data_IF_474823555038
#
_entry.id   IF_474823555038
#
_cell.length_a   1.000
_cell.length_b   1.000
_cell.length_c   1.000
_cell.angle_alpha   90.00
_cell.angle_beta   90.00
_cell.angle_gamma   90.00
#
_symmetry.space_group_name_H-M   'P 1'
#
loop_
_entity.id
_entity.type
_entity.pdbx_description
1 polymer ?
#
# COMPACT_ATOMS: atom_id res chain seq x y z
N UNK A 1 11.49 19.82 -8.64
CA UNK A 1 10.36 18.55 -9.37
C UNK A 1 10.30 19.09 -10.81
N UNK A 2 10.30 17.79 -11.47
CA UNK A 2 9.73 18.07 -12.92
C UNK A 2 7.91 18.08 -12.66
N UNK A 3 7.71 19.11 -13.39
CA UNK A 3 6.06 19.18 -13.66
C UNK A 3 5.46 18.25 -14.28
N UNK A 4 6.66 17.46 -14.62
CA UNK A 4 5.98 15.77 -16.13
C UNK A 4 5.74 14.76 -15.38
N UNK A 5 6.41 14.70 -13.84
CA UNK A 5 6.53 13.46 -13.20
C UNK A 5 5.29 13.64 -12.24
N UNK A 6 5.02 14.87 -11.96
CA UNK A 6 3.51 15.22 -11.19
C UNK A 6 2.46 14.28 -11.85
N UNK A 7 2.16 15.25 -13.47
CA UNK A 7 0.64 15.00 -14.03
C UNK A 7 1.05 13.17 -14.61
N UNK A 8 2.37 12.48 -14.58
CA UNK A 8 2.74 11.21 -15.01
C UNK A 8 1.77 9.96 -13.43
N UNK A 9 1.82 11.14 -12.23
CA UNK A 9 1.49 10.65 -11.02
C UNK A 9 0.39 10.16 -11.25
N UNK A 10 -0.93 11.54 -11.46
CA UNK A 10 -1.73 11.93 -11.71
C UNK A 10 -2.84 10.66 -13.01
N UNK A 11 -2.08 10.94 -14.08
CA UNK A 11 -2.72 9.91 -14.87
C UNK A 11 -2.16 8.49 -14.55
N UNK A 12 -1.62 8.09 -14.22
CA UNK A 12 -1.26 6.30 -13.28
C UNK A 12 -2.37 6.33 -12.02
N UNK A 13 -2.71 6.88 -11.52
CA UNK A 13 -3.96 6.93 -10.08
C UNK A 13 -5.13 7.06 -11.25
N UNK A 14 -5.15 8.07 -12.45
CA UNK A 14 -6.86 7.78 -13.48
C UNK A 14 -6.58 6.52 -14.23
N UNK A 15 -5.52 5.96 -14.36
CA UNK A 15 -5.76 4.64 -15.33
C UNK A 15 -5.65 3.47 -14.64
N UNK A 16 -5.33 3.46 -12.92
CA UNK A 16 -5.42 2.42 -12.18
C UNK A 16 -7.19 2.51 -11.70
N UNK A 17 -7.31 3.10 -11.49
CA UNK A 17 -9.08 3.76 -11.15
C UNK A 17 -10.28 2.95 -12.69
N UNK A 18 -9.49 3.31 -14.31
CA UNK A 18 -9.88 2.96 -15.33
C UNK A 18 -9.98 1.37 -15.61
N UNK A 19 -8.75 0.93 -14.67
CA UNK A 19 -8.76 -0.78 -14.98
C UNK A 19 -8.79 -1.62 -13.62
N UNK A 20 -9.76 -0.72 -12.90
CA UNK A 20 -9.89 -1.57 -11.40
C UNK A 20 -10.46 -3.10 -12.06
N UNK A 21 -10.45 -4.20 -11.62
CA UNK A 21 -11.33 -5.04 -11.62
C UNK A 21 -12.11 -5.14 -10.28
N UNK A 22 -13.41 -4.59 -10.26
CA UNK A 22 -14.31 -4.45 -9.66
C UNK A 22 -14.72 -5.97 -9.14
N UNK A 23 -15.06 -6.48 -9.35
CA UNK A 23 -15.48 -7.94 -9.68
C UNK A 23 -14.43 -8.84 -8.42
N UNK A 24 -12.74 -8.75 -8.91
CA UNK A 24 -12.55 -9.50 -8.36
C UNK A 24 -11.34 -8.31 -7.02
N UNK A 25 -11.53 -6.91 -7.07
CA UNK A 25 -11.26 -5.64 -6.50
C UNK A 25 -9.97 -5.67 -6.23
N UNK A 26 -9.41 -6.17 -7.52
CA UNK A 26 -7.95 -6.00 -7.80
C UNK A 26 -7.29 -4.67 -8.69
N UNK A 27 -6.12 -3.89 -7.96
CA UNK A 27 -5.38 -3.31 -9.06
C UNK A 27 -4.53 -4.18 -9.97
N UNK A 28 -4.77 -2.65 -11.12
CA UNK A 28 -3.81 -3.43 -11.94
C UNK A 28 -2.44 -3.41 -12.40
N UNK A 29 -1.68 -4.31 -11.63
CA UNK A 29 -0.59 -4.81 -11.69
C UNK A 29 0.57 -3.92 -12.29
N UNK A 30 0.30 -3.93 -13.71
CA UNK A 30 1.41 -2.97 -14.54
C UNK A 30 1.53 -1.52 -14.32
N UNK A 31 0.13 -1.29 -13.85
CA UNK A 31 0.13 0.40 -13.73
C UNK A 31 0.43 0.77 -11.70
N UNK A 32 0.48 -0.35 -10.84
CA UNK A 32 0.79 -0.46 -9.75
C UNK A 32 2.47 -0.31 -10.16
N UNK A 33 2.76 -1.22 -10.56
CA UNK A 33 4.36 -1.21 -10.60
C UNK A 33 4.53 0.20 -11.02
N UNK A 34 4.13 0.84 -11.78
CA UNK A 34 4.93 1.87 -12.59
C UNK A 34 4.79 3.32 -11.56
N UNK A 35 3.61 2.99 -10.48
CA UNK A 35 3.23 4.27 -10.22
C UNK A 35 4.51 3.95 -8.76
N UNK A 36 4.62 2.89 -8.17
CA UNK A 36 5.56 2.13 -7.51
C UNK A 36 6.75 2.76 -7.72
N UNK A 37 7.42 2.67 -8.89
CA UNK A 37 8.63 3.22 -9.45
C UNK A 37 8.86 4.39 -9.67
N UNK A 38 7.88 5.49 -9.86
CA UNK A 38 7.51 6.70 -9.94
C UNK A 38 7.92 7.40 -8.70
N UNK A 39 7.44 6.93 -7.31
CA UNK A 39 7.10 7.16 -6.22
C UNK A 39 8.70 7.28 -5.85
N UNK A 40 9.22 5.63 -6.03
CA UNK A 40 10.50 5.38 -5.34
C UNK A 40 12.05 6.31 -6.25
N UNK A 41 11.40 6.58 -7.26
CA UNK A 41 12.65 7.39 -7.95
C UNK A 41 12.35 8.76 -7.27
N UNK A 42 11.61 9.52 -7.09
CA UNK A 42 10.98 10.48 -6.76
C UNK A 42 10.33 10.94 -5.33
N UNK A 43 10.55 10.18 -4.09
CA UNK A 43 9.62 10.95 -2.88
C UNK A 43 9.06 12.04 -2.90
N UNK A 44 9.46 13.25 -3.80
CA UNK A 44 8.53 14.29 -3.06
C UNK A 44 7.28 14.45 -4.34
N UNK A 45 7.36 13.49 -4.65
CA UNK A 45 5.58 13.00 -5.48
C UNK A 45 4.55 12.30 -4.41
N UNK A 46 5.23 12.21 -3.00
CA UNK A 46 4.20 12.08 -2.32
C UNK A 46 3.25 12.55 -2.36
N UNK A 47 2.98 14.07 -1.99
CA UNK A 47 2.21 14.63 -1.69
C UNK A 47 1.63 14.76 -3.04
N UNK A 48 1.60 15.14 -4.21
CA UNK A 48 1.21 15.03 -4.96
C UNK A 48 0.43 13.67 -5.47
N UNK A 49 0.80 12.58 -5.07
CA UNK A 49 -0.08 11.18 -5.30
C UNK A 49 -1.33 11.34 -3.95
N UNK A 50 -0.81 11.73 -2.59
CA UNK A 50 -2.22 11.58 -1.72
C UNK A 50 -2.80 12.51 -2.65
N UNK A 51 -2.62 13.92 -2.72
CA UNK A 51 -3.70 15.04 -3.13
C UNK A 51 -4.63 13.98 -4.26
N UNK A 52 -3.52 13.53 -5.11
CA UNK A 52 -4.66 12.97 -6.30
C UNK A 52 -5.61 11.84 -5.25
N UNK A 53 -4.94 11.24 -4.40
CA UNK A 53 -5.66 10.20 -3.77
C UNK A 53 -6.85 10.63 -3.38
N UNK A 54 -6.79 11.67 -2.35
CA UNK A 54 -7.80 12.50 -1.88
C UNK A 54 -8.75 12.95 -2.67
N UNK A 55 -8.28 13.46 -4.10
CA UNK A 55 -9.51 14.06 -4.80
C UNK A 55 -10.41 12.94 -5.49
N UNK A 56 -10.08 11.82 -5.44
CA UNK A 56 -10.07 10.68 -6.23
C UNK A 56 -11.30 10.27 -5.23
N UNK A 57 -10.87 10.02 -3.60
CA UNK A 57 -11.92 9.78 -2.63
C UNK A 57 -13.17 10.66 -2.22
N UNK A 58 -13.17 12.30 -2.98
CA UNK A 58 -14.36 13.10 -2.75
C UNK A 58 -14.91 12.37 -4.07
N UNK A 59 -15.40 11.79 -5.08
CA UNK A 59 -15.90 11.52 -6.12
C UNK A 59 -17.29 10.90 -5.53
N UNK A 60 -18.71 10.83 -6.17
CA UNK A 60 -19.71 10.36 -6.18
C UNK A 60 -19.45 8.53 -6.07
N UNK A 61 -18.82 7.93 -6.23
CA UNK A 61 -18.53 6.58 -7.01
C UNK A 61 -18.04 6.11 -5.51
N UNK A 62 -18.80 5.28 -5.11
CA UNK A 62 -17.43 4.12 -4.18
C UNK A 62 -17.19 3.11 -4.84
N UNK A 63 -17.01 2.47 -5.39
CA UNK A 63 -16.43 1.65 -6.53
C UNK A 63 -14.69 1.98 -6.93
N UNK A 64 -14.76 3.85 -7.01
CA UNK A 64 -13.83 4.43 -7.20
C UNK A 64 -13.08 4.79 -6.11
N UNK A 65 -13.70 4.73 -4.71
CA UNK A 65 -13.23 4.89 -3.79
C UNK A 65 -12.57 3.78 -3.16
N UNK A 66 -12.97 3.23 -3.44
CA UNK A 66 -12.16 1.67 -2.72
C UNK A 66 -11.04 1.73 -3.80
N UNK A 67 -10.95 1.52 -5.26
CA UNK A 67 -9.96 1.32 -5.67
C UNK A 67 -8.82 2.18 -5.11
N UNK A 68 -9.45 3.44 -4.67
CA UNK A 68 -8.08 4.34 -3.58
C UNK A 68 -7.93 3.78 -2.30
N UNK A 69 -8.54 3.20 -1.25
CA UNK A 69 -8.73 2.46 -0.42
C UNK A 69 -7.73 1.61 -0.71
N UNK A 70 -7.18 0.76 -1.30
CA UNK A 70 -6.45 -0.47 -1.97
C UNK A 70 -5.44 0.12 -2.17
N UNK A 71 -5.21 0.84 -2.94
CA UNK A 71 -3.87 1.74 -3.47
C UNK A 71 -3.33 2.17 -2.43
N UNK A 72 -4.15 3.37 -1.11
CA UNK A 72 -3.49 3.82 -0.35
C UNK A 72 -3.08 2.70 0.62
N UNK A 73 -4.26 1.81 1.35
CA UNK A 73 -3.24 0.48 1.60
C UNK A 73 -1.42 -0.24 0.96
N UNK A 74 -1.69 -0.44 0.04
CA UNK A 74 -0.54 -0.94 -0.54
C UNK A 74 0.41 -0.23 -0.65
N UNK A 75 0.57 1.60 -0.50
CA UNK A 75 1.92 2.49 -0.37
C UNK A 75 2.02 2.69 0.98
N UNK A 76 1.00 2.51 1.93
CA UNK A 76 0.77 2.52 3.74
C UNK A 76 1.35 1.64 4.20
N UNK A 77 1.26 0.34 3.79
CA UNK A 77 1.93 -0.80 4.59
C UNK A 77 3.61 -0.63 3.89
N UNK A 78 4.06 -0.31 2.97
CA UNK A 78 5.16 -0.40 2.44
C UNK A 78 6.20 1.04 2.37
N UNK A 79 5.45 2.31 3.00
CA UNK A 79 6.45 3.61 2.88
C UNK A 79 6.14 4.14 4.23
N UNK A 80 7.31 4.66 5.26
CA UNK A 80 6.96 5.56 6.02
C UNK A 80 6.69 6.47 5.95
N UNK A 81 7.75 7.36 4.78
CA UNK A 81 6.85 8.64 4.56
C UNK A 81 5.36 9.12 3.63
N UNK A 82 4.65 7.85 3.14
CA UNK A 82 3.65 7.63 2.88
C UNK A 82 2.54 7.26 4.09
N UNK A 83 3.07 6.68 5.01
CA UNK A 83 2.24 6.44 5.82
C UNK A 83 2.05 7.87 6.83
N UNK A 84 2.86 8.48 6.83
CA UNK A 84 2.89 9.87 8.19
C UNK A 84 1.88 10.96 7.22
N UNK A 85 1.99 10.92 5.86
CA UNK A 85 1.15 11.56 4.76
C UNK A 85 -0.42 11.64 4.65
N UNK A 86 -0.56 10.45 5.21
CA UNK A 86 -2.17 9.71 5.28
C UNK A 86 -2.52 9.99 6.99
N UNK A 87 -1.62 9.48 7.53
CA UNK A 87 -1.74 9.24 9.02
C UNK A 87 -2.17 11.14 9.74
N UNK A 88 -1.41 11.79 8.65
CA UNK A 88 -2.00 13.47 8.80
C UNK A 88 -3.37 13.86 8.25
N UNK A 89 -3.99 13.34 7.59
CA UNK A 89 -4.98 13.29 6.82
C UNK A 89 -6.14 12.23 7.02
N UNK A 90 -5.77 11.16 8.06
CA UNK A 90 -6.51 9.99 8.58
C UNK A 90 -8.16 10.24 8.65
N UNK A 91 -8.95 11.52 9.60
CA UNK A 91 -10.03 11.97 9.73
C UNK A 91 -10.79 12.36 8.43
N UNK A 92 -9.68 13.08 7.27
CA UNK A 92 -10.46 13.01 5.91
C UNK A 92 -10.43 11.86 5.43
N UNK A 93 -9.68 10.59 5.38
CA UNK A 93 -9.72 9.44 4.38
C UNK A 93 -10.84 8.81 5.13
N UNK A 94 -11.26 8.71 6.46
CA UNK A 94 -12.22 8.23 7.32
C UNK A 94 -13.58 8.69 6.90
N UNK A 95 -13.67 9.81 6.76
CA UNK A 95 -14.75 10.83 6.55
C UNK A 95 -15.19 9.96 4.78
N UNK A 96 -14.72 10.05 3.95
CA UNK A 96 -14.41 9.86 2.58
C UNK A 96 -14.99 7.90 2.40
N UNK A 97 -14.83 7.49 3.36
CA UNK A 97 -14.70 5.78 3.03
C UNK A 97 -15.67 5.16 4.33
N UNK A 98 -15.63 5.60 5.53
CA UNK A 98 -16.76 5.05 6.15
C UNK A 98 -18.04 5.93 6.42
N UNK A 99 -19.29 5.90 6.86
CA UNK A 99 -20.48 6.31 6.88
C UNK A 99 -20.61 6.83 7.99
N UNK A 100 -19.48 7.77 8.51
CA UNK A 100 -19.45 8.67 10.26
C UNK A 100 -20.55 9.17 10.26
N UNK A 101 -21.26 9.93 9.66
CA UNK A 101 -22.00 10.76 9.70
C UNK A 101 -23.25 10.58 8.37
N UNK A 102 -24.32 9.35 8.84
CA UNK A 102 -24.87 9.25 7.55
C UNK A 102 -26.15 10.22 7.30
N UNK A 103 -26.30 11.05 7.93
CA UNK A 103 -27.01 12.20 7.64
C UNK A 103 -26.42 13.80 6.62
N UNK A 104 -25.49 13.97 7.46
CA UNK A 104 -24.81 15.20 6.73
C UNK A 104 -23.51 14.35 5.41
N UNK A 105 -23.23 13.15 5.21
CA UNK A 105 -21.96 12.78 4.57
C UNK A 105 -22.60 11.46 4.62
N UNK A 106 -23.26 10.70 3.70
CA UNK A 106 -23.45 9.39 3.39
C UNK A 106 -22.69 8.96 2.74
N UNK A 107 -22.19 7.45 2.29
CA UNK A 107 -21.63 6.93 1.22
C UNK A 107 -22.26 7.16 0.01
N UNK A 108 -21.51 7.00 -1.30
CA UNK A 108 -22.29 7.05 -2.30
C UNK A 108 -23.20 6.20 -2.83
N UNK A 109 -23.94 5.88 -3.73
CA UNK A 109 -24.15 4.75 -4.15
C UNK A 109 -23.47 3.83 -4.98
N UNK A 110 -23.96 2.71 -5.51
CA UNK A 110 -25.11 2.19 -4.84
C UNK A 110 -25.21 1.76 -3.55
N UNK A 111 -25.85 1.49 -3.13
CA UNK A 111 -25.73 0.56 -1.55
C UNK A 111 -24.73 -0.46 -1.07
N UNK A 112 -24.81 -2.08 -2.12
CA UNK A 112 -23.41 -2.47 -2.14
C UNK A 112 -22.42 -2.15 -2.27
N UNK A 113 -21.82 -1.15 -3.20
CA UNK A 113 -20.71 -0.56 -3.76
C UNK A 113 -20.30 0.36 -2.02
N UNK A 114 -21.70 1.19 -1.22
CA UNK A 114 -20.85 1.81 -0.02
C UNK A 114 -20.91 0.66 0.87
N UNK A 115 -21.07 -0.28 0.93
CA UNK A 115 -21.34 -1.47 1.97
C UNK A 115 -19.64 -2.06 1.90
N UNK A 116 -19.57 -2.24 0.73
CA UNK A 116 -18.18 -3.11 0.31
C UNK A 116 -16.73 -2.10 0.83
N UNK A 117 -17.36 -0.79 0.24
CA UNK A 117 -16.34 0.16 0.62
C UNK A 117 -16.34 0.45 2.03
N UNK A 118 -17.18 0.29 2.71
CA UNK A 118 -17.10 0.72 4.12
C UNK A 118 -16.50 -0.88 4.84
N UNK A 119 -16.81 -1.74 4.50
CA UNK A 119 -16.15 -2.95 5.14
C UNK A 119 -14.74 -3.48 4.88
N UNK A 120 -14.25 -2.75 3.55
CA UNK A 120 -12.78 -3.06 2.95
C UNK A 120 -11.93 -2.08 4.13
N UNK A 121 -12.34 -0.85 4.05
CA UNK A 121 -11.77 0.17 4.69
C UNK A 121 -11.45 -0.30 6.67
N UNK A 122 -13.05 -0.54 7.09
CA UNK A 122 -12.70 -1.03 8.36
C UNK A 122 -11.65 -2.40 8.77
N UNK A 123 -11.72 -3.13 7.81
CA UNK A 123 -10.95 -4.35 8.02
C UNK A 123 -9.28 -3.97 7.99
N UNK A 124 -8.99 -2.87 6.93
CA UNK A 124 -7.50 -2.56 6.34
C UNK A 124 -7.42 -1.27 7.67
N UNK A 125 -8.06 -1.09 8.24
CA UNK A 125 -7.77 0.08 9.12
C UNK A 125 -7.52 -0.55 10.76
N UNK A 126 -8.15 -1.86 11.25
CA UNK A 126 -8.19 -2.76 11.84
C UNK A 126 -6.61 -3.23 11.46
N UNK A 127 -5.85 -3.55 10.29
CA UNK A 127 -4.68 -3.91 10.01
C UNK A 127 -3.58 -2.87 10.19
N UNK A 128 -4.10 -1.63 10.11
CA UNK A 128 -2.98 -0.58 10.14
C UNK A 128 -2.33 -0.20 11.83
N UNK A 129 -3.90 -0.43 12.59
CA UNK A 129 -3.89 -0.12 13.84
C UNK A 129 -2.85 -1.12 14.66
N UNK A 130 -3.44 -2.45 14.32
CA UNK A 130 -2.52 -3.36 14.86
C UNK A 130 -0.99 -3.35 14.76
N UNK A 131 -0.54 -3.06 13.40
CA UNK A 131 0.52 -3.29 13.18
C UNK A 131 1.39 -2.13 13.38
N UNK A 132 0.78 -0.76 13.45
CA UNK A 132 1.44 0.61 13.45
C UNK A 132 1.11 1.70 14.36
N UNK A 133 0.37 0.93 15.20
CA UNK A 133 -0.31 1.85 16.26
C UNK A 133 1.01 2.70 16.98
N UNK A 134 1.59 1.60 17.55
CA UNK A 134 3.24 2.14 18.37
C UNK A 134 3.66 3.49 18.16
N UNK A 135 3.85 3.54 17.08
CA UNK A 135 4.35 4.47 15.81
C UNK A 135 3.90 5.64 15.22
N UNK A 136 2.12 5.55 15.66
CA UNK A 136 0.90 6.51 14.92
C UNK A 136 0.22 6.75 15.92
N UNK A 137 0.14 7.70 16.93
CA UNK A 137 -0.93 7.57 18.11
C UNK A 137 -2.15 8.06 17.41
N UNK A 138 -2.33 8.82 16.50
CA UNK A 138 -3.69 9.06 15.67
C UNK A 138 -4.19 7.94 15.15
N UNK A 139 -3.78 6.41 15.09
CA UNK A 139 -4.28 5.59 14.59
C UNK A 139 -5.31 5.06 15.80
N UNK A 140 -5.02 4.95 16.80
CA UNK A 140 -5.60 4.88 18.52
C UNK A 140 -6.77 5.81 18.38
N UNK A 141 -6.78 6.96 18.00
CA UNK A 141 -7.69 7.99 18.52
C UNK A 141 -8.54 7.83 17.47
N UNK A 142 -8.58 7.69 15.93
CA UNK A 142 -9.34 7.21 15.18
C UNK A 142 -10.08 6.06 15.58
N UNK A 143 -9.18 4.88 15.90
CA UNK A 143 -9.87 3.37 16.33
C UNK A 143 -11.03 4.05 17.76
N UNK A 144 -10.95 4.53 18.67
CA UNK A 144 -11.78 5.10 19.68
C UNK A 144 -12.66 5.65 19.20
N UNK A 145 -12.69 6.97 18.43
CA UNK A 145 -13.91 7.49 17.61
C UNK A 145 -14.71 6.16 17.35
N UNK A 146 -14.18 5.70 16.00
CA UNK A 146 -15.12 4.78 15.51
C UNK A 146 -15.51 3.80 16.43
N UNK A 147 -14.92 3.00 17.53
CA UNK A 147 -15.82 2.43 18.88
C UNK A 147 -16.67 3.54 18.75
N UNK A 148 -16.68 4.58 19.10
CA UNK A 148 -17.28 5.15 19.67
C UNK A 148 -18.85 5.57 18.91
N UNK A 149 -18.67 5.79 17.59
CA UNK A 149 -20.00 5.60 16.31
C UNK A 149 -20.68 4.32 16.50
N UNK A 150 -22.10 4.38 16.11
CA UNK A 150 -22.59 3.10 16.04
C UNK A 150 -22.34 1.96 14.58
N UNK A 151 -21.29 2.96 13.99
CA UNK A 151 -20.44 2.53 12.60
C UNK A 151 -19.85 1.14 12.80
N UNK A 152 -18.89 0.90 14.04
CA UNK A 152 -18.09 0.02 14.18
C UNK A 152 -18.17 -1.29 15.23
N UNK A 153 -18.71 -2.41 14.95
CA UNK A 153 -18.90 -3.16 15.66
C UNK A 153 -17.42 -4.40 15.45
N UNK A 154 -16.39 -3.81 16.32
CA UNK A 154 -15.12 -4.65 16.12
C UNK A 154 -15.25 -6.67 15.78
N UNK A 155 -16.02 -6.69 16.66
CA UNK A 155 -16.97 -8.77 17.03
C UNK A 155 -17.21 -9.02 15.58
N UNK A 156 -18.00 -8.15 14.81
CA UNK A 156 -18.79 -8.49 13.80
C UNK A 156 -18.24 -8.55 12.35
N UNK A 157 -16.72 -8.31 12.45
CA UNK A 157 -15.60 -8.25 11.43
C UNK A 157 -15.15 -9.16 11.42
N UNK A 158 -15.07 -10.53 12.32
CA UNK A 158 -14.66 -11.86 12.63
C UNK A 158 -15.02 -12.66 11.62
N UNK A 159 -15.95 -12.30 10.90
CA UNK A 159 -16.72 -12.75 9.91
C UNK A 159 -15.89 -13.39 8.89
N UNK A 160 -14.69 -13.60 9.01
CA UNK A 160 -13.91 -14.26 7.69
C UNK A 160 -14.88 -15.06 6.34
N UNK A 161 -14.76 -14.39 5.62
CA UNK A 161 -15.02 -14.82 3.86
C UNK A 161 -13.56 -15.78 4.04
N UNK A 162 -13.86 -17.17 3.73
CA UNK A 162 -12.65 -18.20 3.69
C UNK A 162 -11.66 -17.77 2.34
N UNK A 163 -11.98 -16.71 1.58
CA UNK A 163 -11.27 -16.21 0.68
C UNK A 163 -9.92 -15.16 0.85
N UNK A 164 -10.63 -14.12 2.23
CA UNK A 164 -9.65 -13.31 2.83
C UNK A 164 -8.67 -14.14 3.09
N UNK A 165 -8.39 -15.14 3.93
CA UNK A 165 -7.54 -15.68 4.77
C UNK A 165 -7.10 -16.81 3.52
N UNK A 166 -7.46 -17.03 2.68
CA UNK A 166 -6.22 -17.95 1.39
C UNK A 166 -5.81 -16.74 0.64
N UNK A 167 -6.42 -15.52 0.77
CA UNK A 167 -5.27 -14.04 -0.01
C UNK A 167 -3.87 -13.93 0.84
N UNK A 168 -4.58 -13.70 2.12
CA UNK A 168 -3.42 -13.01 2.99
C UNK A 168 -2.12 -14.50 3.37
N UNK A 169 -2.76 -16.10 2.55
CA UNK A 169 -1.88 -17.16 2.62
C UNK A 169 -1.00 -16.87 1.63
N UNK A 170 -1.77 -16.29 0.34
CA UNK A 170 -1.26 -16.38 -1.08
C UNK A 170 -0.03 -14.87 -1.36
N UNK A 171 -0.48 -14.03 -0.78
CA UNK A 171 0.57 -12.94 -0.56
C UNK A 171 1.79 -13.21 0.07
N UNK A 172 1.46 -13.74 1.73
CA UNK A 172 2.48 -14.49 2.40
C UNK A 172 3.26 -15.50 1.69
N UNK A 173 3.17 -16.34 1.05
CA UNK A 173 3.74 -17.67 0.14
C UNK A 173 4.61 -16.59 -1.03
N UNK A 174 3.97 -15.55 -1.70
CA UNK A 174 4.45 -14.95 -3.03
C UNK A 174 5.98 -14.01 -2.20
N UNK A 175 5.60 -13.41 -0.96
CA UNK A 175 6.51 -12.61 -0.56
C UNK A 175 7.75 -13.23 -0.14
N UNK A 176 7.28 -14.54 0.48
CA UNK A 176 8.48 -15.48 1.41
C UNK A 176 9.45 -16.07 0.06
N UNK A 177 8.52 -16.22 -1.41
CA UNK A 177 9.40 -16.66 -2.97
C UNK A 177 10.52 -15.70 -3.21
N UNK A 178 9.93 -14.48 -2.88
CA UNK A 178 10.44 -13.42 -3.80
C UNK A 178 11.35 -13.05 -2.68
N UNK A 179 11.53 -13.49 -0.98
CA UNK A 179 12.65 -12.58 -0.59
C UNK A 179 13.66 -13.92 -0.45
N UNK A 180 13.08 -15.09 -0.38
CA UNK A 180 14.08 -16.38 -0.47
C UNK A 180 14.95 -16.26 -2.04
N UNK A 181 13.89 -15.73 -2.81
CA UNK A 181 14.90 -15.73 -4.25
C UNK A 181 16.20 -14.49 -4.20
N UNK A 182 15.80 -13.50 -3.42
CA UNK A 182 16.62 -12.31 -3.52
C UNK A 182 18.28 -12.48 -2.77
N UNK A 183 17.38 -13.39 -1.34
CA UNK A 183 18.79 -13.60 -0.35
C UNK A 183 19.84 -15.00 -1.26
N UNK A 184 19.22 -15.93 -2.01
CA UNK A 184 20.13 -17.01 -2.78
C UNK A 184 20.93 -16.33 -3.94
N UNK A 185 20.82 -15.08 -5.04
CA UNK A 185 20.85 -14.56 -5.36
C UNK A 185 22.44 -13.30 -5.07
N UNK A 186 22.07 -12.86 -3.62
CA UNK A 186 22.71 -12.13 -2.80
C UNK A 186 24.07 -12.95 -2.46
N UNK A 187 23.67 -14.11 -2.28
CA UNK A 187 24.71 -15.04 -1.72
C UNK A 187 25.66 -15.86 -2.87
N UNK A 188 24.86 -16.08 -3.98
CA UNK A 188 25.76 -16.35 -5.30
C UNK A 188 26.43 -15.16 -5.61
N UNK A 189 26.25 -14.26 -5.81
CA UNK A 189 27.26 -13.01 -5.99
C UNK A 189 28.28 -12.75 -4.97
N UNK A 190 27.57 -13.21 -3.84
CA UNK A 190 29.25 -12.80 -2.70
C UNK A 190 30.25 -14.04 -3.31
N UNK A 191 29.89 -15.15 -3.09
CA UNK A 191 30.44 -16.30 -3.79
C UNK A 191 31.53 -16.35 -4.86
N UNK A 192 31.13 -15.64 -5.65
CA UNK A 192 31.51 -15.17 -7.14
C UNK A 192 32.50 -14.04 -6.77
N UNK A 193 32.19 -12.86 -6.07
CA UNK A 193 33.16 -12.08 -5.90
C UNK A 193 34.49 -12.68 -5.16
N UNK A 194 34.14 -13.50 -4.08
CA UNK A 194 35.08 -14.16 -3.34
C UNK A 194 35.67 -14.93 -4.02
N UNK A 195 35.31 -15.74 -4.95
CA UNK A 195 36.72 -16.76 -6.00
C UNK A 195 37.01 -15.25 -6.86
N UNK A 196 36.79 -14.39 -7.35
CA UNK A 196 37.63 -13.36 -7.67
C UNK A 196 38.81 -12.77 -7.03
N UNK A 197 38.40 -12.40 -5.66
CA UNK A 197 39.06 -12.05 -4.75
C UNK A 197 40.75 -12.40 -4.43
N UNK A 198 39.57 -14.33 -4.73
CA UNK A 198 41.03 -15.27 -4.31
C UNK A 198 41.98 -15.42 -5.29
N UNK A 199 41.38 -15.40 -6.72
CA UNK A 199 42.40 -15.66 -7.60
C UNK A 199 43.74 -14.10 -7.96
N UNK A 200 42.90 -13.20 -7.60
CA UNK A 200 43.41 -11.75 -7.64
C UNK A 200 44.72 -11.78 -6.34
N UNK A 201 44.50 -12.41 -5.62
CA UNK A 201 45.49 -12.85 -4.20
C UNK A 201 46.88 -13.48 -4.66
N UNK A 202 46.15 -14.75 -5.78
CA UNK A 202 47.07 -15.50 -6.07
C UNK A 202 48.09 -15.30 -7.04
N UNK A 203 47.31 -14.59 -7.96
CA UNK A 203 48.07 -13.86 -9.02
C UNK A 203 49.64 -12.46 -8.53
N UNK A 204 48.81 -11.71 -8.02
CA UNK A 204 50.09 -10.86 -6.84
C UNK A 204 51.18 -11.57 -6.21
N UNK A 205 50.45 -12.67 -5.75
CA UNK A 205 51.86 -13.75 -4.77
C UNK A 205 52.70 -14.55 -5.98
N UNK A 206 52.01 -14.82 -6.60
CA UNK A 206 52.67 -15.24 -8.18
C UNK A 206 54.13 -14.28 -8.64
N UNK A 207 53.30 -13.37 -8.81
CA UNK A 207 54.37 -11.96 -9.61
C UNK A 207 55.24 -11.60 -8.45
N UNK A 208 55.01 -11.51 -7.28
CA UNK A 208 56.14 -11.05 -6.18
C UNK A 208 57.08 -12.08 -6.17
N UNK A 209 56.35 -13.59 -5.90
CA UNK A 209 57.47 -14.75 -5.96
C UNK A 209 58.55 -14.95 -7.33
N UNK A 210 58.27 -14.02 -8.65
CA UNK A 210 59.03 -14.50 -9.84
C UNK A 210 59.86 -13.19 -10.27
N UNK A 211 59.75 -12.09 -9.10
CA UNK A 211 61.17 -11.09 -8.87
C UNK A 211 61.89 -11.21 -7.63
#
# INVERSE_FOLDING_TARGET
MSLGNVEEVKRTVRNLIKKFDYDKRELNQPLLKKLKELIKRDAQLIPEFVDAAFMNLKSQDSDKRLCIVLLVDYFFQRSHAFRLAIVDSLQDFLVYTVELDPLYFPLPGPPEAATTLEKETLQIFKLWVEKYVGGYPKLENAKTVLLSSKTFDFARSDGQTEVERNRAEADRIRKDIVDKKIIDQVLFDFADSKAHVKESIIEAQTTISLI
#
